data_IF_761552876310
#
_entry.id   IF_761552876310
#
_cell.length_a   1.000
_cell.length_b   1.000
_cell.length_c   1.000
_cell.angle_alpha   90.00
_cell.angle_beta   90.00
_cell.angle_gamma   90.00
#
_symmetry.space_group_name_H-M   'P 1'
#
loop_
_entity.id
_entity.type
_entity.pdbx_description
1 polymer ?
#
# COMPACT_ATOMS: atom_id res chain seq x y z
N UNK A 1 -9.28 12.99 1.62
CA UNK A 1 -8.42 12.66 0.61
C UNK A 1 -8.02 14.42 -0.14
N UNK A 2 -6.73 14.80 0.06
CA UNK A 2 -6.24 15.87 -0.78
C UNK A 2 -7.70 16.14 -1.95
N UNK A 3 -8.97 16.55 -1.46
CA UNK A 3 -9.42 17.14 -2.84
C UNK A 3 -10.18 16.01 -4.17
N UNK A 4 -9.05 14.67 -4.33
CA UNK A 4 -9.60 13.95 -5.10
C UNK A 4 -11.31 13.50 -5.35
N UNK A 5 -11.49 13.05 -6.08
CA UNK A 5 -12.91 12.61 -6.21
C UNK A 5 -12.59 10.86 -6.18
N UNK A 6 -13.29 9.67 -5.41
CA UNK A 6 -13.23 8.92 -5.31
C UNK A 6 -14.49 7.95 -5.88
N UNK A 7 -13.68 7.27 -6.68
CA UNK A 7 -14.76 6.59 -7.24
C UNK A 7 -14.64 5.10 -7.37
N UNK A 8 -15.84 4.84 -6.76
CA UNK A 8 -15.52 2.68 -6.51
C UNK A 8 -15.55 1.84 -6.84
N UNK A 9 -15.03 0.45 -7.13
CA UNK A 9 -15.85 -0.70 -8.02
C UNK A 9 -15.23 -1.85 -7.13
N UNK A 10 -15.94 -2.67 -7.34
CA UNK A 10 -15.72 -4.34 -6.56
C UNK A 10 -16.45 -5.21 -7.57
N UNK A 11 -16.04 -6.55 -8.04
CA UNK A 11 -16.56 -7.37 -8.82
C UNK A 11 -17.70 -7.79 -8.10
N UNK A 12 -17.83 -8.05 -6.29
CA UNK A 12 -18.95 -8.26 -5.66
C UNK A 12 -19.57 -7.30 -5.08
N UNK A 13 -21.21 -7.81 -5.93
CA UNK A 13 -22.21 -7.01 -5.86
C UNK A 13 -22.62 -6.62 -4.05
N UNK A 14 -22.25 -7.59 -3.15
CA UNK A 14 -22.15 -7.04 -1.47
C UNK A 14 -21.35 -6.17 -1.00
N UNK A 15 -19.57 -5.92 -1.80
CA UNK A 15 -19.05 -4.80 -1.33
C UNK A 15 -19.87 -3.66 -2.17
N UNK A 16 -20.31 -3.74 -3.00
CA UNK A 16 -20.47 -1.94 -4.30
C UNK A 16 -21.69 -1.76 -3.08
N UNK A 17 -22.65 -2.64 -2.46
CA UNK A 17 -23.79 -2.00 -1.67
C UNK A 17 -23.70 -1.70 -0.49
N UNK A 18 -22.09 -2.45 -0.02
CA UNK A 18 -21.46 -1.57 1.19
C UNK A 18 -20.97 -0.39 0.76
N UNK A 19 -20.24 -0.01 -0.25
CA UNK A 19 -19.47 1.22 -0.57
C UNK A 19 -20.65 2.22 -0.79
N UNK A 20 -21.91 1.89 -0.91
CA UNK A 20 -22.75 2.44 -1.24
C UNK A 20 -23.46 3.06 -0.01
N UNK A 21 -23.73 2.25 0.89
CA UNK A 21 -23.92 2.33 1.99
C UNK A 21 -22.98 3.75 3.23
N UNK A 22 -21.93 3.20 2.66
CA UNK A 22 -20.55 4.37 3.05
C UNK A 22 -20.50 6.02 1.95
N UNK A 23 -21.43 5.46 1.54
CA UNK A 23 -21.55 7.12 0.88
C UNK A 23 -20.74 7.17 -0.37
N UNK A 24 -19.51 6.19 -1.26
CA UNK A 24 -19.21 6.56 -2.24
C UNK A 24 -19.80 6.31 -3.70
N UNK A 25 -19.19 6.62 -4.11
CA UNK A 25 -19.56 6.88 -6.33
C UNK A 25 -18.85 5.22 -6.30
N UNK A 26 -20.44 4.81 -7.14
CA UNK A 26 -19.57 3.75 -8.01
C UNK A 26 -19.76 3.48 -9.23
N UNK A 27 -18.63 3.24 -9.66
CA UNK A 27 -18.45 3.77 -11.72
C UNK A 27 -18.27 1.71 -11.66
N UNK A 28 -18.78 1.21 -12.57
CA UNK A 28 -18.58 0.32 -13.02
C UNK A 28 -17.35 0.28 -14.19
N UNK A 29 -15.81 -0.28 -13.93
CA UNK A 29 -14.28 0.04 -14.41
C UNK A 29 -14.61 -1.23 -15.47
N UNK A 30 -15.51 -2.27 -15.18
CA UNK A 30 -15.30 -3.36 -16.06
C UNK A 30 -15.66 -2.75 -17.60
N UNK A 31 -16.30 -1.87 -17.86
CA UNK A 31 -17.01 -1.38 -19.54
C UNK A 31 -15.83 -1.00 -19.82
N UNK A 32 -15.78 -0.98 -21.24
CA UNK A 32 -15.31 0.11 -22.18
C UNK A 32 -15.36 1.55 -21.87
N UNK A 33 -13.84 1.96 -22.51
CA UNK A 33 -14.39 3.36 -22.12
C UNK A 33 -14.42 3.88 -20.58
N UNK A 34 -14.45 3.24 -19.57
CA UNK A 34 -14.79 3.82 -18.57
C UNK A 34 -13.57 4.35 -17.76
N UNK A 35 -12.37 4.49 -18.26
CA UNK A 35 -10.77 4.76 -17.91
C UNK A 35 -10.63 6.51 -18.23
N UNK A 36 -11.46 6.92 -19.30
CA UNK A 36 -11.53 8.14 -19.76
C UNK A 36 -11.63 9.55 -19.33
N UNK A 37 -11.49 9.49 -17.74
CA UNK A 37 -11.74 10.86 -16.96
C UNK A 37 -11.12 9.95 -15.22
N UNK A 38 -10.81 8.56 -15.29
CA UNK A 38 -9.46 8.62 -14.29
C UNK A 38 -8.46 8.99 -13.96
N UNK A 39 -8.03 9.38 -13.34
CA UNK A 39 -6.60 10.24 -12.92
C UNK A 39 -5.64 9.00 -12.66
N UNK A 40 -5.86 7.90 -11.66
CA UNK A 40 -5.56 6.37 -11.82
C UNK A 40 -6.28 5.34 -10.94
N UNK A 41 -5.57 4.01 -11.05
CA UNK A 41 -6.28 3.75 -10.04
C UNK A 41 -5.67 2.97 -8.92
N UNK A 42 -6.37 2.72 -7.79
CA UNK A 42 -5.80 2.42 -6.63
C UNK A 42 -6.25 0.86 -6.86
N UNK A 43 -5.47 0.02 -6.26
CA UNK A 43 -5.95 -1.61 -6.48
C UNK A 43 -5.37 -2.22 -5.08
N UNK A 44 -6.47 -2.94 -4.79
CA UNK A 44 -6.54 -3.52 -3.33
C UNK A 44 -5.07 -4.72 -3.18
N UNK A 45 -4.42 -4.94 -2.59
CA UNK A 45 -3.24 -6.09 -2.98
C UNK A 45 -3.74 -7.69 -3.25
N UNK A 46 -4.94 -7.98 -2.89
CA UNK A 46 -5.48 -8.88 -2.80
C UNK A 46 -5.62 -8.94 -4.52
N UNK A 47 -5.80 -8.39 -5.31
CA UNK A 47 -6.35 -8.08 -6.67
C UNK A 47 -4.63 -8.61 -7.68
N UNK A 48 -4.87 -9.37 -8.36
CA UNK A 48 -3.62 -9.60 -9.17
C UNK A 48 -3.99 -8.67 -9.91
N UNK A 49 -2.56 -7.79 -10.17
CA UNK A 49 -2.06 -6.87 -11.44
C UNK A 49 -1.13 -7.30 -12.14
N UNK A 50 -0.44 -8.77 -12.22
CA UNK A 50 0.53 -9.38 -13.20
C UNK A 50 -0.28 -10.84 -12.92
N UNK A 51 0.46 -11.71 -12.28
CA UNK A 51 0.05 -13.25 -11.46
C UNK A 51 -1.29 -13.30 -10.58
N UNK A 52 -1.43 -14.54 -11.24
CA UNK A 52 -1.56 -15.51 -12.47
C UNK A 52 -2.16 -15.50 -13.80
N UNK A 53 -2.76 -14.22 -13.51
CA UNK A 53 -3.77 -13.42 -14.33
C UNK A 53 -4.34 -12.45 -13.77
N UNK A 54 -3.47 -11.34 -14.78
CA UNK A 54 -4.32 -10.09 -14.49
C UNK A 54 -5.50 -9.54 -14.68
N UNK A 55 -6.10 -8.79 -13.56
CA UNK A 55 -7.73 -8.57 -13.16
C UNK A 55 -7.75 -7.92 -14.41
N UNK A 56 -9.06 -8.01 -15.21
CA UNK A 56 -9.39 -7.20 -16.48
C UNK A 56 -9.37 -5.83 -16.08
N UNK A 57 -9.82 -5.11 -15.09
CA UNK A 57 -9.63 -3.76 -14.86
C UNK A 57 -8.62 -2.98 -14.73
N UNK A 58 -7.33 -3.45 -14.26
CA UNK A 58 -6.20 -3.34 -14.21
C UNK A 58 -5.85 -3.40 -15.36
N UNK A 59 -5.93 -4.48 -16.50
CA UNK A 59 -5.25 -4.19 -17.98
C UNK A 59 -6.09 -3.29 -18.63
N UNK A 60 -7.22 -2.92 -18.64
CA UNK A 60 -8.20 -1.89 -19.37
C UNK A 60 -7.53 -0.21 -18.70
N UNK A 61 -7.21 -0.06 -17.46
CA UNK A 61 -6.45 0.70 -16.76
C UNK A 61 -5.43 1.16 -17.41
N UNK A 62 -4.63 0.21 -17.75
CA UNK A 62 -3.18 0.06 -18.40
C UNK A 62 -2.95 0.55 -19.82
N UNK A 63 -4.56 -0.06 -20.39
CA UNK A 63 -4.46 0.46 -22.09
C UNK A 63 -4.90 1.90 -22.14
N UNK A 64 -6.01 1.97 -21.30
CA UNK A 64 -6.06 3.33 -20.95
C UNK A 64 -5.03 4.41 -20.73
N UNK A 65 -3.68 4.28 -20.50
CA UNK A 65 -2.44 5.21 -20.08
C UNK A 65 -2.89 5.31 -18.67
N UNK A 66 -3.84 4.86 -17.64
CA UNK A 66 -4.33 5.30 -16.37
C UNK A 66 -3.39 4.19 -15.35
N UNK A 67 -2.48 5.56 -14.50
CA UNK A 67 -1.77 4.93 -13.45
C UNK A 67 -2.31 3.74 -12.67
N UNK A 68 -1.89 3.14 -12.32
CA UNK A 68 -1.61 1.77 -11.56
C UNK A 68 -1.38 2.05 -10.39
N UNK A 69 -1.61 2.36 -9.11
CA UNK A 69 -0.59 2.14 -7.71
C UNK A 69 -1.93 1.07 -6.64
N UNK A 70 -1.23 1.52 -5.61
CA UNK A 70 -2.15 1.00 -4.28
C UNK A 70 -1.89 1.59 -2.54
N UNK A 71 -2.77 1.69 -2.09
CA UNK A 71 -2.76 2.19 -1.01
C UNK A 71 -1.41 2.93 -0.08
N UNK A 72 -0.10 1.66 -0.13
CA UNK A 72 1.36 2.37 -0.36
C UNK A 72 1.93 2.93 -0.83
N UNK A 73 1.67 2.78 -2.26
CA UNK A 73 1.91 4.44 -2.77
C UNK A 73 1.44 5.29 -3.01
N UNK A 74 0.01 5.53 -2.57
CA UNK A 74 -0.47 6.40 -2.28
C UNK A 74 -0.35 7.29 -1.06
N UNK A 75 0.16 6.43 0.26
CA UNK A 75 0.73 6.98 1.97
C UNK A 75 1.99 7.72 1.06
N UNK A 76 2.78 7.08 0.42
CA UNK A 76 4.65 7.82 0.69
C UNK A 76 3.93 8.86 -0.82
N UNK A 77 3.08 8.87 -1.25
CA UNK A 77 3.47 10.14 -2.20
C UNK A 77 2.70 11.38 -1.67
N UNK A 78 1.45 10.68 -0.98
CA UNK A 78 0.86 11.77 -0.24
C UNK A 78 1.28 12.10 1.03
N UNK A 79 1.02 11.29 1.70
CA UNK A 79 1.63 11.51 3.45
C UNK A 79 2.69 11.80 3.90
N UNK A 80 3.78 10.90 3.38
CA UNK A 80 5.14 11.21 3.97
C UNK A 80 6.01 12.13 3.29
N UNK A 81 5.48 13.20 2.50
CA UNK A 81 6.49 14.34 1.68
C UNK A 81 5.93 15.77 2.10
N UNK A 82 4.53 15.99 1.40
CA UNK A 82 3.47 17.06 1.49
C UNK A 82 3.39 17.54 3.14
N UNK A 83 2.52 16.23 3.54
CA UNK A 83 2.00 16.86 4.86
C UNK A 83 2.99 17.10 6.05
N UNK A 84 4.63 16.07 5.92
CA UNK A 84 5.29 16.21 7.19
C UNK A 84 6.32 17.29 6.86
N UNK A 85 6.54 17.69 6.15
CA UNK A 85 7.48 19.02 5.51
C UNK A 85 7.03 19.93 6.69
N UNK A 86 5.57 20.38 7.29
CA UNK A 86 5.06 21.11 7.84
C UNK A 86 5.16 21.18 9.39
N UNK A 87 6.08 20.29 9.75
CA UNK A 87 6.28 19.56 11.45
C UNK A 87 7.92 20.31 11.57
N UNK A 88 8.12 20.31 12.65
CA UNK A 88 9.71 20.47 13.40
C UNK A 88 10.45 19.56 13.03
N UNK A 89 10.30 18.54 13.60
CA UNK A 89 10.89 17.15 13.51
C UNK A 89 9.76 16.27 12.33
N UNK A 90 10.36 15.83 11.48
CA UNK A 90 9.95 14.88 10.09
C UNK A 90 9.95 13.90 10.57
N UNK A 91 8.76 13.26 10.84
CA UNK A 91 7.86 11.71 11.39
C UNK A 91 9.15 10.65 10.62
N UNK A 92 9.10 9.30 10.83
CA UNK A 92 10.05 8.36 9.93
C UNK A 92 9.01 7.28 9.83
N UNK A 93 9.67 6.83 8.75
CA UNK A 93 8.86 5.55 8.39
C UNK A 93 9.68 4.39 8.38
N UNK A 94 9.37 3.10 9.61
CA UNK A 94 9.94 2.14 9.67
C UNK A 94 9.01 1.12 8.55
N UNK A 95 9.38 0.23 8.02
CA UNK A 95 9.30 -0.66 7.28
C UNK A 95 9.66 -1.87 6.95
N UNK A 96 8.50 -2.94 7.30
CA UNK A 96 8.97 -4.43 7.47
C UNK A 96 8.30 -5.21 6.46
N UNK A 97 9.37 -6.19 5.95
CA UNK A 97 9.05 -7.23 5.10
C UNK A 97 9.76 -8.02 5.46
N UNK A 98 9.33 -9.19 4.36
CA UNK A 98 9.89 -10.95 4.99
C UNK A 98 8.85 -11.92 4.52
N UNK A 99 9.31 -12.97 4.42
CA UNK A 99 8.26 -14.44 4.43
C UNK A 99 7.65 -14.64 5.42
N UNK A 100 8.24 -14.43 6.28
CA UNK A 100 7.77 -14.61 7.98
C UNK A 100 8.94 -13.80 9.19
N UNK A 101 7.82 -13.65 9.90
CA UNK A 101 8.26 -12.97 11.22
C UNK A 101 8.22 -11.45 10.91
N UNK A 102 7.08 -11.25 9.96
CA UNK A 102 6.62 -9.49 9.97
C UNK A 102 6.13 -8.62 11.00
N UNK A 103 5.02 -9.57 11.10
CA UNK A 103 4.17 -9.13 12.19
C UNK A 103 4.73 -9.09 13.47
N UNK A 104 5.25 -10.30 14.48
CA UNK A 104 5.88 -9.89 15.59
C UNK A 104 7.29 -9.07 15.38
N UNK A 105 8.11 -8.65 14.29
CA UNK A 105 9.03 -7.96 14.12
C UNK A 105 8.20 -6.42 14.21
N UNK A 106 7.27 -6.27 13.37
CA UNK A 106 6.54 -4.38 13.59
C UNK A 106 5.96 -4.46 15.15
N UNK A 107 5.65 -5.32 15.06
CA UNK A 107 4.55 -4.81 16.41
C UNK A 107 5.78 -5.05 18.20
N UNK A 108 6.97 -5.69 17.50
CA UNK A 108 8.15 -5.34 18.60
C UNK A 108 8.90 -4.13 18.80
N UNK A 109 9.38 -3.35 17.07
CA UNK A 109 9.71 -2.42 16.88
C UNK A 109 8.75 -1.05 17.77
N UNK A 110 7.09 -2.00 17.44
CA UNK A 110 6.42 -0.83 18.01
C UNK A 110 6.36 -0.46 19.18
N UNK A 111 6.61 -1.39 20.02
CA UNK A 111 6.26 -1.65 21.30
C UNK A 111 7.48 -1.41 21.85
N UNK A 112 8.60 -1.29 20.98
CA UNK A 112 9.94 -0.65 22.07
C UNK A 112 10.01 0.32 21.88
N UNK A 113 9.56 1.56 20.43
CA UNK A 113 9.20 2.91 20.59
C UNK A 113 8.09 3.83 21.90
N UNK A 114 6.77 3.08 21.89
CA UNK A 114 6.31 3.28 22.69
C UNK A 114 6.85 3.49 24.48
N UNK A 115 7.66 2.47 24.59
CA UNK A 115 8.22 2.03 25.90
C UNK A 115 9.23 3.00 26.06
N UNK A 116 10.27 3.82 25.32
CA UNK A 116 10.96 4.94 25.03
C UNK A 116 10.50 5.93 25.29
N UNK A 117 8.89 6.22 24.86
CA UNK A 117 8.34 7.60 25.09
C UNK A 117 8.24 8.28 23.52
N UNK A 118 8.12 7.40 22.37
CA UNK A 118 8.07 7.91 21.36
C UNK A 118 6.69 7.82 20.67
N UNK A 119 6.35 9.33 20.06
CA UNK A 119 5.08 8.68 19.78
C UNK A 119 5.38 7.76 18.31
N UNK A 120 4.52 7.05 18.20
CA UNK A 120 4.26 5.71 17.31
C UNK A 120 3.12 5.59 16.77
N UNK A 121 2.61 4.99 15.49
CA UNK A 121 1.93 4.09 14.95
C UNK A 121 1.92 2.72 14.00
N UNK A 122 1.06 2.13 14.30
CA UNK A 122 1.61 0.47 13.35
C UNK A 122 0.60 0.59 12.43
N UNK A 123 1.08 0.28 11.26
CA UNK A 123 -0.19 0.54 9.93
C UNK A 123 0.20 -1.04 8.86
N UNK A 124 -0.60 -0.76 7.46
CA UNK A 124 -0.10 -1.46 7.01
C UNK A 124 -1.18 -2.79 6.65
N UNK A 125 -0.33 -4.34 6.43
CA UNK A 125 -0.82 -5.36 6.47
C UNK A 125 -1.05 -6.06 7.98
N UNK A 126 -1.08 -5.41 9.15
CA UNK A 126 -1.52 -5.47 10.36
C UNK A 126 -1.86 -4.30 10.78
N UNK A 127 -2.93 -4.35 12.14
CA UNK A 127 -2.92 -2.69 12.64
C UNK A 127 -4.15 -2.70 12.00
N UNK A 128 -4.22 -1.28 11.30
CA UNK A 128 -4.78 -0.35 10.53
C UNK A 128 -4.29 -0.09 9.40
N UNK A 129 -5.52 0.08 8.11
CA UNK A 129 -5.57 0.63 6.92
C UNK A 129 -4.02 1.80 6.84
N UNK A 130 -2.77 1.76 6.04
CA UNK A 130 -1.78 2.65 5.71
C UNK A 130 -2.84 4.16 5.89
N UNK A 131 -3.75 4.50 5.06
CA UNK A 131 -4.54 5.52 4.74
C UNK A 131 -5.48 5.65 6.08
N UNK A 132 -5.51 5.39 7.01
CA UNK A 132 -6.29 4.71 8.15
C UNK A 132 -5.32 5.44 9.38
N UNK A 133 -3.92 6.15 9.37
CA UNK A 133 -3.66 6.00 10.58
C UNK A 133 -4.14 8.19 10.82
N UNK A 134 -3.75 8.19 12.04
CA UNK A 134 -3.78 9.60 12.57
C UNK A 134 -3.20 10.39 11.85
N UNK A 135 -2.81 11.64 11.72
CA UNK A 135 -2.30 12.83 11.27
C UNK A 135 -0.99 12.53 12.06
N UNK A 136 0.23 12.30 11.28
CA UNK A 136 1.37 12.48 12.12
C UNK A 136 2.02 13.56 12.89
N UNK A 137 2.63 13.69 14.06
CA UNK A 137 3.17 14.62 15.05
C UNK A 137 4.59 14.59 14.91
N UNK A 138 4.97 15.35 15.37
CA UNK A 138 6.33 15.85 15.42
C UNK A 138 7.00 14.84 16.13
N UNK A 139 8.14 14.19 14.92
CA UNK A 139 9.04 13.12 15.62
C UNK A 139 8.95 11.85 15.32
N UNK A 140 7.04 11.95 15.25
CA UNK A 140 6.64 10.10 14.96
C UNK A 140 7.41 9.33 14.28
N UNK A 141 6.85 8.12 15.02
CA UNK A 141 7.71 7.08 14.22
C UNK A 141 6.62 5.94 13.45
N UNK A 142 5.88 6.21 12.49
CA UNK A 142 5.01 5.03 12.09
C UNK A 142 6.21 3.74 11.57
N UNK A 143 5.74 2.98 11.86
CA UNK A 143 6.49 1.45 11.59
C UNK A 143 4.87 0.31 10.74
N UNK A 144 5.20 0.19 9.63
CA UNK A 144 4.62 -0.54 8.65
C UNK A 144 4.46 -1.94 8.27
N UNK A 145 3.96 -2.96 8.39
CA UNK A 145 4.25 -3.86 7.94
C UNK A 145 3.68 -4.51 6.51
N UNK A 146 4.51 -4.23 5.77
CA UNK A 146 4.09 -4.70 4.19
C UNK A 146 4.50 -6.27 3.87
N UNK A 147 3.63 -6.87 2.51
CA UNK A 147 3.17 -7.91 2.33
C UNK A 147 3.97 -7.82 0.94
N UNK A 148 4.56 -8.88 0.28
CA UNK A 148 4.67 -8.62 -1.40
C UNK A 148 4.02 -8.41 -2.18
N UNK A 149 2.71 -8.49 -1.96
CA UNK A 149 1.98 -8.02 -2.78
C UNK A 149 2.02 -6.09 -2.90
N UNK A 150 1.55 -5.70 -1.56
CA UNK A 150 2.02 -3.94 -1.32
C UNK A 150 3.10 -3.84 -2.06
N UNK A 151 3.96 -4.36 -1.93
CA UNK A 151 5.72 -3.93 -2.25
C UNK A 151 5.41 -4.04 -3.91
N UNK A 152 4.89 -4.57 -4.34
CA UNK A 152 5.28 -5.52 -6.00
C UNK A 152 4.50 -3.91 -6.40
N UNK A 153 3.11 -3.79 -6.09
CA UNK A 153 2.53 -2.98 -6.95
C UNK A 153 2.67 -1.37 -6.62
N UNK A 154 3.11 -0.82 -5.54
CA UNK A 154 3.32 0.50 -4.83
C UNK A 154 4.75 1.38 -5.49
N UNK A 155 4.24 2.11 -6.38
CA UNK A 155 5.03 3.23 -7.28
C UNK A 155 6.01 3.92 -6.85
N UNK A 156 5.43 4.42 -5.24
CA UNK A 156 6.43 5.07 -4.17
C UNK A 156 6.90 4.45 -2.96
N UNK A 157 8.07 4.12 -2.83
CA UNK A 157 8.05 3.02 -1.59
C UNK A 157 9.53 3.67 -1.14
N UNK A 158 9.25 4.82 -0.43
CA UNK A 158 10.85 5.53 0.40
C UNK A 158 10.45 5.22 1.65
N UNK A 159 10.67 4.44 2.52
CA UNK A 159 10.89 4.64 3.86
C UNK A 159 11.95 4.80 4.43
N UNK A 160 12.61 4.97 5.72
CA UNK A 160 13.78 6.01 6.08
C UNK A 160 14.47 4.32 6.66
N UNK A 161 13.96 4.08 7.78
CA UNK A 161 14.49 2.05 7.60
C UNK A 161 13.21 1.40 7.25
N UNK A 162 14.42 0.26 6.57
CA UNK A 162 13.80 -0.76 5.88
C UNK A 162 14.43 -2.25 6.34
N UNK A 163 13.25 -2.86 7.11
CA UNK A 163 13.45 -4.41 7.46
C UNK A 163 13.20 -5.48 7.00
N UNK A 164 14.36 -6.20 6.59
CA UNK A 164 13.99 -7.59 5.89
C UNK A 164 14.08 -8.94 6.61
N UNK A 165 13.03 -9.75 7.29
CA UNK A 165 13.54 -10.43 7.97
C UNK A 165 13.79 -12.01 8.32
N UNK A 166 13.39 -12.33 6.61
CA UNK A 166 14.15 -13.42 6.07
C UNK A 166 13.17 -13.55 4.47
N UNK A 167 13.49 -14.93 3.78
CA UNK A 167 13.09 -14.95 2.63
C UNK A 167 13.10 -16.54 2.59
N UNK A 168 11.95 -17.04 2.39
CA UNK A 168 11.81 -18.34 2.06
C UNK A 168 10.37 -18.49 0.75
N UNK A 169 10.43 -19.49 0.02
CA UNK A 169 9.11 -19.40 -0.53
C UNK A 169 7.94 -19.66 -0.38
N UNK A 170 7.39 -18.56 -0.74
CA UNK A 170 5.80 -17.79 -0.44
C UNK A 170 4.92 -17.62 -1.80
N UNK A 171 3.78 -17.38 -2.18
CA UNK A 171 3.23 -16.65 -3.19
C UNK A 171 3.78 -16.86 -4.54
N UNK A 172 4.44 -18.00 -4.95
CA UNK A 172 5.06 -18.17 -5.80
C UNK A 172 4.30 -17.89 -7.28
N UNK A 173 2.67 -18.21 -7.13
CA UNK A 173 2.05 -18.04 -8.19
C UNK A 173 1.93 -16.62 -8.32
N UNK A 174 1.64 -15.65 -7.27
CA UNK A 174 1.10 -14.09 -7.44
C UNK A 174 2.56 -13.79 -8.12
N UNK A 175 3.99 -14.25 -8.13
CA UNK A 175 5.08 -13.35 -8.55
C UNK A 175 6.01 -13.90 -9.75
N UNK A 176 5.29 -15.44 -10.54
CA UNK A 176 5.80 -15.87 -11.27
C UNK A 176 7.40 -16.77 -11.05
N UNK A 177 6.84 -17.13 -9.65
CA UNK A 177 7.95 -17.95 -8.70
C UNK A 177 9.14 -17.23 -8.41
N UNK A 178 9.94 -17.57 -7.55
CA UNK A 178 10.78 -16.96 -6.53
C UNK A 178 11.44 -15.71 -6.81
N UNK A 179 12.09 -15.57 -8.34
CA UNK A 179 12.81 -14.76 -8.46
C UNK A 179 12.00 -13.48 -8.51
N UNK A 180 10.23 -13.64 -9.20
CA UNK A 180 9.90 -12.07 -8.89
C UNK A 180 9.48 -12.13 -7.52
N UNK A 181 9.03 -13.05 -6.46
CA UNK A 181 8.77 -12.69 -5.00
C UNK A 181 10.09 -12.37 -4.70
N UNK A 182 11.11 -12.07 -4.93
CA UNK A 182 12.18 -11.24 -4.67
C UNK A 182 12.22 -10.06 -4.97
N UNK A 183 12.39 -10.48 -6.17
CA UNK A 183 12.01 -8.68 -6.76
C UNK A 183 11.33 -7.70 -6.30
N UNK A 184 10.49 -8.33 -6.11
CA UNK A 184 8.74 -7.47 -4.79
C UNK A 184 9.21 -7.29 -3.96
N UNK A 185 9.77 -7.70 -2.74
CA UNK A 185 10.40 -7.50 -1.60
C UNK A 185 11.63 -6.63 -2.18
N UNK A 186 12.22 -6.80 -2.97
CA UNK A 186 13.65 -5.67 -3.31
C UNK A 186 13.32 -4.25 -3.35
N UNK A 187 12.53 -4.25 -3.53
CA UNK A 187 11.83 -2.73 -3.80
C UNK A 187 12.07 -1.66 -2.94
N UNK A 188 11.48 -2.52 -1.53
CA UNK A 188 12.23 -2.11 -0.24
C UNK A 188 13.26 -1.30 -0.24
N UNK A 189 14.11 -1.69 -1.02
CA UNK A 189 15.71 -1.12 -0.76
C UNK A 189 15.82 0.29 -1.25
N UNK A 190 15.04 0.76 -2.11
CA UNK A 190 14.98 1.87 -3.00
C UNK A 190 15.97 1.17 -4.22
N UNK A 191 15.91 2.29 -5.27
CA UNK A 191 16.54 1.99 -6.58
C UNK A 191 18.16 2.39 -6.35
N UNK A 192 18.68 1.35 -5.90
CA UNK A 192 20.56 1.48 -6.24
C UNK A 192 20.62 1.20 -7.80
#
# INVERSE_FOLDING_TARGET
>A
AGGAQVLAWDDSPEAREKALEEAFEIKDLSRDGAFGDIAMLIVSPGIPHLYPTPNPVVVAALKAGVAVDNDIGLFFRSFATQVWDNLDVTPRVVAVTGSNGKSTTSALIHHVLQHTGRATQLAGNIGRGVLDIDPAIDGEVVVLELSSYQTDLARALTPDIAVFTNLSPDHLDRHAGMGGYFAAKKRFYGIF
#
